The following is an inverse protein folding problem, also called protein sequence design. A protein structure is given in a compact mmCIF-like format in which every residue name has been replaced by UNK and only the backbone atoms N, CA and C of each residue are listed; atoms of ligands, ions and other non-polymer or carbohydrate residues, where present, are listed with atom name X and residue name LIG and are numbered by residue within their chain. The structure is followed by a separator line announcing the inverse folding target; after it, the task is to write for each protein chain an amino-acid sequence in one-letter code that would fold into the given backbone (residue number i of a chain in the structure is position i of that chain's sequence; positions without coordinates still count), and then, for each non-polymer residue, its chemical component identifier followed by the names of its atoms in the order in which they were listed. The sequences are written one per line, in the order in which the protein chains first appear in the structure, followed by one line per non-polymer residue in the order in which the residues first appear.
data_IF_913198638478
#
_entry.id   IF_913198638478
#
_cell.length_a   1.000
_cell.length_b   1.000
_cell.length_c   1.000
_cell.angle_alpha   90.00
_cell.angle_beta   90.00
_cell.angle_gamma   90.00
#
_symmetry.space_group_name_H-M   'P 1'
#
loop_
_entity.id
_entity.type
_entity.pdbx_description
1 polymer ?
#
# COMPACT_ATOMS: atom_id res chain seq x y z
N UNK A 1 -46.26 -61.93 14.29
CA UNK A 1 -45.17 -62.01 14.19
C UNK A 1 -44.21 -61.12 13.96
N UNK A 2 -44.00 -60.48 14.89
CA UNK A 2 -42.96 -59.12 14.44
C UNK A 2 -41.54 -60.12 14.09
N UNK A 3 -40.69 -59.44 12.54
CA UNK A 3 -39.69 -59.94 12.07
C UNK A 3 -38.82 -58.44 12.01
N UNK A 4 -37.87 -58.47 12.88
CA UNK A 4 -36.85 -57.02 12.85
C UNK A 4 -36.18 -56.72 12.18
N UNK A 5 -35.99 -55.65 10.57
CA UNK A 5 -35.03 -55.16 10.16
C UNK A 5 -33.29 -55.10 10.55
N UNK A 6 -32.54 -55.72 10.76
CA UNK A 6 -31.22 -55.10 10.84
C UNK A 6 -30.48 -54.08 9.64
N UNK A 7 -30.25 -52.94 10.18
CA UNK A 7 -29.66 -52.43 9.06
C UNK A 7 -27.98 -52.00 9.37
N UNK A 8 -27.35 -52.69 8.69
CA UNK A 8 -25.69 -51.93 9.22
C UNK A 8 -25.62 -51.13 9.14
N UNK A 9 -24.68 -50.78 10.65
CA UNK A 9 -24.79 -49.38 11.02
C UNK A 9 -23.03 -49.13 10.96
N UNK A 10 -22.58 -48.77 9.00
CA UNK A 10 -21.04 -49.17 9.08
C UNK A 10 -20.84 -47.91 8.26
N UNK A 11 -22.08 -47.62 7.31
CA UNK A 11 -22.09 -46.72 6.35
C UNK A 11 -21.76 -44.98 6.46
N UNK A 12 -21.83 -44.85 7.58
CA UNK A 12 -22.27 -43.06 7.83
C UNK A 12 -20.71 -42.65 8.57
N UNK A 13 -19.61 -43.00 8.58
CA UNK A 13 -18.60 -42.53 8.88
C UNK A 13 -17.13 -42.19 8.01
N UNK A 14 -17.68 -41.97 6.95
CA UNK A 14 -16.86 -41.70 5.89
C UNK A 14 -17.20 -40.33 5.03
N UNK A 15 -18.67 -39.61 5.55
CA UNK A 15 -18.18 -38.25 4.51
C UNK A 15 -17.83 -36.93 5.52
N UNK A 16 -17.10 -36.84 6.91
CA UNK A 16 -16.76 -35.82 7.58
C UNK A 16 -14.99 -35.63 7.30
N UNK A 17 -14.35 -36.86 6.67
CA UNK A 17 -13.00 -36.44 6.11
C UNK A 17 -12.58 -35.73 5.25
N UNK A 18 -13.43 -35.31 3.96
CA UNK A 18 -13.64 -34.68 2.98
C UNK A 18 -13.34 -33.32 2.78
N UNK A 19 -13.80 -32.27 4.10
CA UNK A 19 -13.73 -30.85 4.13
C UNK A 19 -12.48 -30.32 4.90
N UNK A 20 -11.69 -31.57 5.40
CA UNK A 20 -10.23 -30.57 6.00
C UNK A 20 -9.14 -30.56 5.16
N UNK A 21 -9.61 -31.59 3.65
CA UNK A 21 -8.61 -31.51 3.05
C UNK A 21 -8.51 -30.52 2.20
N UNK A 22 -9.78 -29.63 1.74
CA UNK A 22 -9.29 -28.61 0.98
C UNK A 22 -9.06 -27.28 2.01
N UNK A 23 -9.46 -26.87 2.83
CA UNK A 23 -8.87 -25.98 3.49
C UNK A 23 -7.69 -25.92 4.04
N UNK A 24 -6.15 -26.94 3.19
CA UNK A 24 -5.15 -26.61 3.75
C UNK A 24 -4.33 -27.17 2.25
N UNK A 25 -5.25 -27.05 1.16
CA UNK A 25 -4.67 -27.04 -0.46
C UNK A 25 -4.99 -25.93 -0.91
N UNK A 26 -5.82 -24.87 -0.50
CA UNK A 26 -6.06 -23.43 -1.06
C UNK A 26 -4.58 -22.49 -1.04
N UNK A 27 -4.03 -22.74 0.37
CA UNK A 27 -2.89 -22.26 0.77
C UNK A 27 -1.18 -22.31 0.20
N UNK A 28 -1.43 -23.89 -0.32
CA UNK A 28 -0.36 -24.17 -1.08
C UNK A 28 -0.65 -23.92 -2.36
N UNK A 29 -1.81 -24.05 -2.80
CA UNK A 29 -2.12 -23.55 -4.26
C UNK A 29 -2.13 -21.84 -4.65
N UNK A 30 -1.71 -20.86 -3.85
CA UNK A 30 -1.63 -19.65 -4.23
C UNK A 30 -0.06 -19.19 -4.27
N UNK A 31 1.08 -19.99 -3.85
CA UNK A 31 2.14 -19.16 -3.88
C UNK A 31 2.40 -18.96 -4.81
N UNK A 32 2.41 -19.27 -6.13
CA UNK A 32 2.60 -18.53 -7.40
C UNK A 32 2.08 -17.32 -7.24
N UNK A 33 0.72 -17.04 -7.10
CA UNK A 33 0.31 -16.03 -7.40
C UNK A 33 0.40 -14.84 -6.58
N UNK A 34 1.05 -15.36 -4.96
CA UNK A 34 1.88 -14.63 -4.21
C UNK A 34 3.05 -13.90 -4.98
N UNK A 35 3.90 -15.35 -5.24
CA UNK A 35 4.85 -14.97 -6.10
C UNK A 35 4.89 -13.87 -7.01
N UNK A 36 3.91 -14.43 -7.98
CA UNK A 36 3.52 -13.45 -9.14
C UNK A 36 3.41 -11.55 -8.40
N UNK A 37 2.74 -11.62 -7.28
CA UNK A 37 2.28 -10.07 -7.05
C UNK A 37 3.57 -9.50 -5.95
N UNK A 38 4.53 -10.52 -5.43
CA UNK A 38 5.69 -9.94 -5.22
C UNK A 38 7.05 -9.45 -6.28
N UNK A 39 6.35 -10.10 -7.31
CA UNK A 39 7.56 -9.69 -8.70
C UNK A 39 6.44 -8.17 -9.59
N UNK A 40 5.56 -8.42 -9.37
CA UNK A 40 4.61 -6.77 -9.93
C UNK A 40 4.73 -6.23 -9.02
N UNK A 41 4.77 -5.77 -7.47
CA UNK A 41 5.00 -4.86 -6.65
C UNK A 41 6.66 -4.33 -7.37
N UNK A 42 7.78 -5.46 -6.92
CA UNK A 42 9.23 -4.86 -7.67
C UNK A 42 9.32 -4.15 -8.59
N UNK A 43 8.20 -4.63 -10.13
CA UNK A 43 8.59 -3.96 -11.22
C UNK A 43 8.11 -2.46 -10.82
N UNK A 44 6.90 -2.30 -10.13
CA UNK A 44 6.71 -1.01 -9.88
C UNK A 44 7.38 0.08 -9.31
N UNK A 45 7.71 -0.83 -7.99
CA UNK A 45 8.93 0.39 -7.50
C UNK A 45 9.96 0.73 -8.35
N UNK A 46 10.54 -0.99 -9.31
CA UNK A 46 11.66 -0.39 -10.12
C UNK A 46 10.78 0.89 -11.09
N UNK A 47 10.08 0.72 -11.36
CA UNK A 47 9.31 1.86 -12.33
C UNK A 47 9.37 2.87 -11.97
N UNK A 48 8.86 3.25 -10.61
CA UNK A 48 8.54 4.33 -9.85
C UNK A 48 10.48 5.19 -10.01
N UNK A 49 10.95 4.01 -9.50
CA UNK A 49 12.60 4.70 -8.98
C UNK A 49 13.18 5.00 -10.65
N UNK A 50 13.09 4.58 -11.61
CA UNK A 50 13.73 4.66 -12.76
C UNK A 50 12.84 5.58 -13.41
N UNK A 51 12.08 6.59 -12.76
CA UNK A 51 10.81 7.20 -13.79
C UNK A 51 10.31 6.54 -15.23
N UNK A 52 10.24 5.09 -15.17
CA UNK A 52 9.71 4.63 -16.74
C UNK A 52 8.45 4.48 -16.42
N UNK A 53 7.45 5.72 -17.03
CA UNK A 53 6.14 5.29 -17.06
C UNK A 53 5.79 4.38 -17.77
N UNK A 54 6.09 4.16 -18.65
CA UNK A 54 5.77 3.08 -19.37
C UNK A 54 5.91 1.75 -18.92
N UNK A 55 7.03 1.30 -18.28
CA UNK A 55 6.86 -0.22 -17.38
C UNK A 55 5.76 -0.14 -16.02
N UNK A 56 5.92 1.20 -15.44
CA UNK A 56 4.52 1.60 -14.39
C UNK A 56 2.98 1.52 -15.09
N UNK A 57 2.87 1.97 -16.44
CA UNK A 57 1.79 1.34 -16.72
C UNK A 57 1.55 0.34 -17.31
N UNK A 58 2.39 -0.45 -17.39
CA UNK A 58 2.30 -2.21 -17.56
C UNK A 58 1.86 -3.10 -16.10
N UNK A 59 1.97 -2.36 -15.06
CA UNK A 59 1.79 -2.86 -13.86
C UNK A 59 -0.03 -2.57 -13.43
N UNK A 60 -0.45 -1.44 -14.34
CA UNK A 60 -2.03 -1.08 -14.15
C UNK A 60 -2.76 -2.47 -15.02
N UNK A 61 -3.91 -2.71 -14.52
CA UNK A 61 -5.15 -3.67 -15.28
C UNK A 61 -5.69 -2.37 -16.35
N UNK A 62 -6.10 -3.10 -17.63
CA UNK A 62 -6.55 -2.39 -18.64
C UNK A 62 -7.62 -1.15 -18.13
N UNK A 63 -8.30 -1.34 -17.28
CA UNK A 63 -9.52 -0.55 -16.77
C UNK A 63 -9.10 -0.44 -15.04
N UNK A 64 -8.16 0.81 -14.71
CA UNK A 64 -7.81 1.21 -13.16
C UNK A 64 -7.42 2.26 -13.12
N UNK A 65 -7.91 3.02 -11.50
CA UNK A 65 -8.16 3.54 -10.82
C UNK A 65 -6.42 4.08 -9.62
N UNK A 66 -5.44 4.65 -10.12
CA UNK A 66 -5.04 5.15 -9.30
C UNK A 66 -5.11 6.89 -8.38
N UNK A 67 -4.77 6.70 -7.05
CA UNK A 67 -5.01 7.82 -6.45
C UNK A 67 -3.72 8.14 -5.63
N UNK A 68 -3.02 9.15 -6.23
CA UNK A 68 -1.97 9.95 -5.50
C UNK A 68 -1.75 10.30 -4.02
N UNK A 69 -0.87 10.52 -3.74
CA UNK A 69 -0.90 10.95 -2.14
C UNK A 69 -1.32 12.48 -2.36
N UNK A 70 -0.91 13.06 -3.32
CA UNK A 70 -1.99 14.59 -3.27
C UNK A 70 -3.50 14.42 -4.02
N UNK A 71 -3.96 13.26 -3.73
CA UNK A 71 -5.61 13.19 -4.05
C UNK A 71 -5.66 13.22 -5.43
N UNK A 72 -4.48 13.28 -6.32
CA UNK A 72 -5.17 13.14 -7.94
C UNK A 72 -5.60 11.99 -8.40
N UNK A 73 -6.72 11.93 -9.37
CA UNK A 73 -7.21 11.09 -9.34
C UNK A 73 -6.85 10.57 -10.71
N UNK A 74 -6.16 9.22 -11.50
CA UNK A 74 -5.75 9.12 -12.61
C UNK A 74 -6.50 7.95 -12.99
N UNK A 75 -6.86 7.73 -14.11
CA UNK A 75 -7.75 6.48 -14.63
C UNK A 75 -7.75 5.93 -16.12
N UNK A 76 -6.47 5.83 -16.77
CA UNK A 76 -5.61 5.77 -17.39
C UNK A 76 -4.05 6.26 -17.81
N UNK A 77 -3.46 5.70 -19.01
CA UNK A 77 -1.91 5.72 -19.14
C UNK A 77 -1.92 7.28 -19.46
N UNK A 78 -2.86 8.17 -20.68
CA UNK A 78 -1.98 9.67 -20.68
C UNK A 78 -2.21 10.61 -19.81
N UNK A 79 -3.40 10.09 -18.55
CA UNK A 79 -3.27 10.88 -17.29
C UNK A 79 -2.09 10.33 -16.46
N UNK A 80 -1.68 9.56 -16.56
CA UNK A 80 -0.68 8.85 -15.71
C UNK A 80 0.67 9.57 -16.93
N UNK A 81 0.95 9.58 -17.24
CA UNK A 81 2.12 10.10 -18.51
C UNK A 81 1.93 11.54 -17.77
N UNK A 82 0.84 12.65 -18.17
CA UNK A 82 0.56 13.98 -17.79
C UNK A 82 1.13 14.09 -16.77
N UNK A 83 0.72 13.11 -15.31
CA UNK A 83 0.62 13.24 -14.03
C UNK A 83 2.28 13.90 -13.63
N UNK A 84 3.01 12.36 -14.59
CA UNK A 84 4.55 12.82 -14.28
C UNK A 84 5.15 13.50 -14.60
N UNK A 85 4.65 14.13 -15.84
CA UNK A 85 5.73 14.81 -16.57
C UNK A 85 5.31 16.46 -15.70
N UNK A 86 4.24 16.87 -15.04
CA UNK A 86 3.94 17.67 -14.45
C UNK A 86 4.43 17.63 -13.17
N UNK A 87 4.86 16.70 -12.26
CA UNK A 87 5.74 16.40 -11.04
C UNK A 87 7.31 16.80 -11.46
N UNK A 88 7.88 16.30 -12.71
CA UNK A 88 9.14 15.58 -13.02
C UNK A 88 9.86 17.06 -14.18
N UNK A 89 9.17 17.13 -14.98
CA UNK A 89 9.49 17.45 -16.62
C UNK A 89 8.90 18.84 -16.63
N UNK A 90 7.95 19.60 -16.07
CA UNK A 90 7.45 20.86 -16.26
C UNK A 90 9.01 21.93 -15.72
N UNK A 91 8.68 23.03 -16.61
CA UNK A 91 9.84 24.19 -15.88
C UNK A 91 9.27 24.34 -14.60
N UNK A 92 8.19 24.70 -14.24
CA UNK A 92 7.89 24.23 -12.67
C UNK A 92 7.71 23.28 -11.91
N UNK A 93 8.53 22.12 -12.39
CA UNK A 93 8.20 21.04 -11.78
C UNK A 93 8.70 20.84 -10.18
N UNK A 94 8.18 20.55 -9.05
CA UNK A 94 9.08 21.01 -7.68
C UNK A 94 9.98 20.53 -7.84
N UNK A 95 9.57 19.18 -7.84
CA UNK A 95 10.78 17.59 -7.72
C UNK A 95 11.78 17.20 -9.06
N UNK A 96 12.66 16.82 -8.64
CA UNK A 96 14.10 16.33 -9.76
C UNK A 96 14.12 14.98 -9.47
N UNK A 97 13.59 14.27 -8.46
CA UNK A 97 13.86 13.38 -8.34
C UNK A 97 13.05 12.47 -7.10
N UNK A 98 12.29 11.33 -7.16
CA UNK A 98 11.22 10.51 -6.47
C UNK A 98 12.09 9.19 -6.68
N UNK A 99 11.88 8.74 -5.02
CA UNK A 99 12.73 7.07 -4.45
C UNK A 99 11.67 6.65 -3.70
N UNK A 100 10.96 5.51 -4.27
CA UNK A 100 10.03 4.59 -3.30
C UNK A 100 10.64 3.66 -2.61
N UNK A 101 10.20 3.05 -1.39
CA UNK A 101 10.77 2.12 -0.87
C UNK A 101 8.88 2.10 0.09
N UNK A 102 8.72 -0.03 -0.66
CA UNK A 102 7.35 -0.21 -0.71
C UNK A 102 7.21 -1.08 0.40
N UNK A 103 6.13 -1.45 1.44
CA UNK A 103 6.12 -2.64 1.99
C UNK A 103 4.76 -3.17 2.05
N UNK A 104 4.41 -4.11 1.70
CA UNK A 104 3.43 -4.91 1.83
C UNK A 104 2.90 -5.51 3.40
N UNK A 105 1.97 -5.11 4.10
CA UNK A 105 1.90 -4.83 5.48
C UNK A 105 1.09 -6.54 5.69
N UNK A 106 1.29 -7.42 4.81
CA UNK A 106 0.09 -8.29 4.91
C UNK A 106 0.43 -9.00 2.99
N UNK A 107 0.53 -10.56 3.15
CA UNK A 107 -0.23 -11.13 1.89
C UNK A 107 -1.26 -10.73 1.37
N UNK A 108 -1.30 -10.81 -0.12
CA UNK A 108 -3.05 -10.39 -0.51
C UNK A 108 -3.73 -11.55 -0.40
N UNK A 109 -4.97 -10.85 0.29
CA UNK A 109 -6.12 -11.33 0.68
C UNK A 109 -6.84 -11.63 -0.39
N UNK A 110 -6.76 -13.53 -1.26
CA UNK A 110 -8.09 -13.50 -2.40
C UNK A 110 -9.02 -13.47 -1.98
N UNK A 111 -10.04 -12.42 -2.94
CA UNK A 111 -11.53 -12.54 -2.76
C UNK A 111 -12.35 -13.59 -3.81
N UNK A 112 -11.38 -13.73 -4.62
CA UNK A 112 -11.82 -14.91 -5.61
C UNK A 112 -10.59 -15.65 -6.57
N UNK A 113 -10.61 -16.49 -7.43
CA UNK A 113 -9.59 -16.95 -8.16
C UNK A 113 -8.83 -15.87 -9.27
N UNK A 114 -9.05 -14.66 -9.69
CA UNK A 114 -8.97 -13.76 -10.10
C UNK A 114 -8.68 -12.12 -9.48
N UNK A 115 -8.94 -12.31 -8.39
CA UNK A 115 -9.15 -10.93 -7.52
C UNK A 115 -8.67 -10.52 -6.02
N UNK A 116 -8.36 -9.90 -5.58
CA UNK A 116 -7.37 -9.62 -4.26
C UNK A 116 -7.02 -8.45 -3.92
N UNK A 117 -6.88 -8.02 -2.78
CA UNK A 117 -6.65 -7.17 -2.12
C UNK A 117 -5.40 -7.22 -1.00
N UNK A 118 -4.46 -6.07 -0.74
CA UNK A 118 -3.07 -5.92 0.22
C UNK A 118 -2.89 -4.61 0.09
N UNK A 119 -2.38 -4.22 1.33
CA UNK A 119 -2.34 -2.79 2.02
C UNK A 119 -1.30 -2.79 2.41
N UNK A 120 -0.38 -1.35 2.80
CA UNK A 120 1.23 -1.54 3.41
C UNK A 120 1.09 0.06 3.66
N UNK A 121 2.78 0.04 3.87
CA UNK A 121 3.70 1.69 3.66
C UNK A 121 4.37 2.09 2.76
N UNK A 122 4.23 3.07 2.41
CA UNK A 122 5.82 3.28 1.67
C UNK A 122 6.49 4.76 2.46
N UNK A 123 7.79 4.28 2.07
CA UNK A 123 8.73 5.64 2.36
C UNK A 123 8.83 6.21 1.03
N UNK A 124 8.33 7.50 0.72
CA UNK A 124 8.97 8.51 -0.39
C UNK A 124 9.54 9.38 -0.43
N UNK A 125 11.04 9.07 -1.12
CA UNK A 125 12.28 10.43 -0.95
C UNK A 125 12.25 11.17 -2.21
N UNK A 126 11.46 12.64 -1.69
CA UNK A 126 11.59 13.42 -3.10
C UNK A 126 12.64 14.76 -3.02
N UNK A 127 13.73 14.63 -3.91
CA UNK A 127 14.44 15.00 -4.03
C UNK A 127 14.03 16.67 -5.27
N UNK A 128 14.11 18.17 -4.41
CA UNK A 128 13.76 19.15 -4.93
C UNK A 128 14.93 19.46 -5.95
N UNK A 129 14.16 20.63 -6.90
CA UNK A 129 14.92 21.30 -7.57
C UNK A 129 16.66 21.95 -6.83
N UNK A 130 16.19 22.13 -6.32
CA UNK A 130 17.41 23.10 -4.91
C UNK A 130 18.13 21.86 -4.22
N UNK A 131 17.76 20.56 -4.54
CA UNK A 131 18.72 19.35 -4.20
C UNK A 131 18.10 19.36 -2.16
N UNK A 132 17.35 20.33 -1.86
CA UNK A 132 16.62 19.81 -0.58
C UNK A 132 15.82 17.94 -0.84
N UNK A 133 15.95 17.39 0.19
CA UNK A 133 15.33 16.40 0.24
C UNK A 133 14.29 16.02 1.22
N UNK A 134 12.91 15.62 0.50
CA UNK A 134 11.85 15.53 1.63
C UNK A 134 11.57 14.21 1.53
N UNK A 135 11.27 13.55 2.93
CA UNK A 135 10.84 12.30 3.16
C UNK A 135 9.17 12.32 3.69
N UNK A 136 8.46 11.50 2.92
CA UNK A 136 7.18 11.31 3.28
C UNK A 136 6.92 9.78 3.37
N UNK A 137 5.79 9.83 4.58
CA UNK A 137 5.46 8.37 5.07
C UNK A 137 3.68 7.83 4.22
N UNK A 138 3.93 7.15 4.16
CA UNK A 138 2.28 6.97 3.38
C UNK A 138 2.10 5.54 4.00
N UNK A 139 0.85 5.74 3.68
CA UNK A 139 0.08 4.18 3.92
C UNK A 139 -0.62 4.34 2.44
N UNK A 140 -0.37 2.68 1.81
CA UNK A 140 -1.00 2.79 0.83
C UNK A 140 -2.61 1.22 0.54
N UNK A 141 -2.96 1.21 -0.29
CA UNK A 141 -4.03 0.25 -0.83
C UNK A 141 -4.03 -0.09 -1.82
N UNK A 142 -3.88 -1.37 -2.09
CA UNK A 142 -3.79 -1.88 -3.78
C UNK A 142 -5.25 -3.18 -3.68
N UNK A 143 -6.06 -2.83 -5.04
CA UNK A 143 -7.08 -4.09 -5.48
C UNK A 143 -6.06 -4.48 -6.28
N UNK A 144 -6.65 -5.47 -6.99
CA UNK A 144 -5.40 -6.50 -7.48
C UNK A 144 -6.35 -7.32 -8.08
N UNK A 145 -6.09 -7.50 -9.73
CA UNK A 145 -7.08 -8.03 -11.07
C UNK A 145 -6.01 -8.88 -11.20
N UNK A 146 -6.72 -10.17 -11.94
CA UNK A 146 -5.82 -11.12 -12.93
C UNK A 146 -6.34 -11.00 -14.13
N UNK A 147 -5.84 -10.42 -15.25
CA UNK A 147 -5.59 -10.04 -16.60
C UNK A 147 -5.25 -11.11 -17.42
N UNK A 148 -5.59 -11.97 -18.56
CA UNK A 148 -5.03 -12.84 -19.47
C UNK A 148 -3.88 -13.40 -18.41
N UNK A 149 -3.82 -13.80 -17.38
CA UNK A 149 -2.97 -14.99 -16.79
C UNK A 149 -2.11 -13.87 -15.83
N UNK A 150 -1.78 -12.81 -15.87
CA UNK A 150 -1.03 -11.57 -15.48
C UNK A 150 -1.93 -10.93 -14.42
N UNK A 151 -1.31 -11.17 -13.01
CA UNK A 151 -2.06 -9.94 -12.02
C UNK A 151 -1.55 -8.59 -12.09
N UNK A 152 -2.36 -7.73 -12.02
CA UNK A 152 -2.20 -6.39 -12.72
C UNK A 152 -2.89 -5.13 -11.08
N UNK A 153 -2.51 -4.10 -11.08
CA UNK A 153 -2.76 -3.51 -10.07
C UNK A 153 -4.55 -2.35 -10.86
N UNK A 154 -5.71 -3.02 -9.91
CA UNK A 154 -6.98 -2.33 -10.66
C UNK A 154 -7.38 -1.21 -10.01
N UNK A 155 -7.21 -0.70 -8.34
CA UNK A 155 -7.49 -0.16 -8.15
C UNK A 155 -5.91 0.01 -6.66
N UNK A 156 -5.24 1.31 -7.20
CA UNK A 156 -3.97 1.89 -5.77
C UNK A 156 -4.49 3.02 -5.54
N UNK A 157 -4.33 3.51 -4.23
CA UNK A 157 -4.62 4.67 -3.24
C UNK A 157 -3.32 4.80 -2.38
N UNK A 158 -3.07 5.77 -2.17
CA UNK A 158 -1.60 5.89 -1.81
C UNK A 158 -1.99 7.47 -0.82
N UNK A 159 -1.94 7.10 0.53
CA UNK A 159 -2.38 8.50 1.38
C UNK A 159 -1.36 8.78 2.58
N UNK A 160 -1.31 10.07 2.41
CA UNK A 160 -0.34 10.40 3.92
C UNK A 160 -1.12 11.04 4.71
N UNK A 161 -0.80 10.40 6.34
CA UNK A 161 -0.84 10.85 7.25
C UNK A 161 -0.74 12.49 7.60
N UNK A 162 -1.65 13.14 7.10
CA UNK A 162 -1.88 14.73 7.61
C UNK A 162 -1.40 15.54 8.29
N UNK A 163 -1.98 14.61 9.82
CA UNK A 163 -1.37 14.45 11.39
C UNK A 163 -0.19 14.21 12.14
N UNK A 164 0.51 13.48 11.23
CA UNK A 164 1.70 13.07 11.57
C UNK A 164 2.98 13.90 10.11
N UNK A 165 2.47 14.49 9.84
CA UNK A 165 2.98 15.13 8.88
C UNK A 165 3.77 16.05 8.87
N UNK A 166 4.97 16.52 8.56
CA UNK A 166 6.08 17.60 9.68
C UNK A 166 5.49 18.74 9.04
N UNK A 167 4.83 19.33 7.91
CA UNK A 167 3.85 20.21 7.72
C UNK A 167 3.43 20.66 8.27
N UNK A 168 2.76 20.27 9.99
CA UNK A 168 1.96 20.65 10.72
C UNK A 168 2.65 20.88 12.01
N UNK A 169 3.93 20.10 12.48
CA UNK A 169 5.29 20.31 13.32
C UNK A 169 5.85 21.76 12.54
N UNK A 170 5.83 22.57 11.53
CA UNK A 170 6.82 23.83 11.34
C UNK A 170 5.21 24.94 11.73
N UNK A 171 3.84 24.51 11.39
CA UNK A 171 2.93 25.45 11.72
C UNK A 171 1.96 25.87 12.91
N UNK A 172 2.28 24.54 13.57
CA UNK A 172 1.48 24.57 15.25
C UNK A 172 2.61 24.58 16.33
N UNK A 173 3.45 25.21 16.42
CA UNK A 173 3.99 25.40 17.90
C UNK A 173 3.01 26.42 18.69
N UNK A 174 2.34 26.32 19.27
CA UNK A 174 1.80 26.82 20.31
C UNK A 174 2.07 27.98 20.93
N UNK A 175 2.23 29.64 20.84
CA UNK A 175 2.13 30.47 21.54
C UNK A 175 2.91 30.18 23.35
N UNK A 176 1.29 29.34 23.75
CA UNK A 176 1.58 28.52 24.52
C UNK A 176 2.59 28.02 25.46
N UNK A 177 3.16 27.44 24.33
CA UNK A 177 4.46 26.50 24.67
C UNK A 177 5.81 27.05 24.76
N UNK A 178 5.65 28.03 24.06
CA UNK A 178 6.37 29.19 24.12
C UNK A 178 6.49 29.82 25.68
N UNK A 179 5.22 30.33 26.24
CA UNK A 179 5.38 30.96 27.01
C UNK A 179 5.70 29.65 28.60
N UNK A 180 5.56 28.72 28.01
CA UNK A 180 5.28 27.51 29.37
C UNK A 180 7.52 27.43 29.65
N UNK A 181 7.85 27.29 28.54
CA UNK A 181 8.96 27.18 28.78
C UNK A 181 9.91 28.29 29.39
N UNK A 182 9.64 29.31 28.77
CA UNK A 182 10.00 30.42 29.46
C UNK A 182 10.13 30.92 30.76
N UNK A 183 8.29 30.25 31.54
CA UNK A 183 8.11 30.69 32.86
C UNK A 183 9.56 29.00 33.77
N UNK A 184 9.45 28.13 33.03
CA UNK A 184 10.22 27.24 33.35
C UNK A 184 11.78 27.13 33.93
N UNK A 185 12.00 28.42 32.57
CA UNK A 185 13.88 28.67 33.12
C UNK A 185 13.69 29.29 34.15
N UNK A 186 12.87 30.06 34.82
CA UNK A 186 12.97 31.40 35.37
C UNK A 186 12.78 31.20 36.71
N UNK A 187 13.20 29.54 37.21
CA UNK A 187 13.82 29.32 38.89
C UNK A 187 14.92 29.89 39.60
N UNK A 188 14.94 31.15 39.88
CA UNK A 188 16.08 32.02 40.80
C UNK A 188 16.68 30.79 41.75
N UNK A 189 18.41 31.00 41.15
CA UNK A 189 19.14 30.15 41.70
C UNK A 189 18.75 30.40 43.22
N UNK A 190 19.27 28.97 43.89
CA UNK A 190 19.03 28.60 45.40
C UNK A 190 19.96 29.38 46.34
N UNK A 191 19.64 30.62 46.81
CA UNK A 191 21.03 30.62 48.51
C UNK A 191 21.70 32.40 48.44
N UNK A 192 20.07 33.07 48.89
CA UNK A 192 20.33 34.43 49.22
C UNK A 192 19.13 34.52 50.25
N UNK A 193 19.59 33.56 51.71
CA UNK A 193 19.13 34.31 52.73
C UNK A 193 20.42 34.70 53.59
#
# INVERSE_FOLDING_TARGET
MKMNLRIPAVLIMSFALAALSYAQDASVEREADHQALRELLKKAVHAINNQNIAELQDCFSKEFVFISSDQTVITNGDALVKYYDQLFKNAEAPISKMETEVNADILTRFTDANAGYCFGTSLDTYTLKDGRKVKMQNKWTAALAKENGAWKAAVVHVGVNFLDNPVMTLRTMSIWRKVGIALHLAKPPPGLE
#
